data_IF_529215850969
#
_entry.id   IF_529215850969
#
_cell.length_a   1.000
_cell.length_b   1.000
_cell.length_c   1.000
_cell.angle_alpha   90.00
_cell.angle_beta   90.00
_cell.angle_gamma   90.00
#
_symmetry.space_group_name_H-M   'P 1'
#
loop_
_entity.id
_entity.type
_entity.pdbx_description
1 polymer ?
#
# COMPACT_ATOMS: atom_id res chain seq x y z
N UNK A 1 2.67 12.82 -0.73
CA UNK A 1 1.72 12.41 -1.48
C UNK A 1 2.98 11.97 -2.47
N UNK A 2 2.51 10.49 -3.26
CA UNK A 2 2.89 9.88 -4.46
C UNK A 2 2.75 10.60 -5.33
N UNK A 3 3.32 11.37 -6.65
CA UNK A 3 2.90 12.14 -7.76
C UNK A 3 3.40 10.97 -8.49
N UNK A 4 2.41 10.01 -9.31
CA UNK A 4 3.20 9.62 -10.45
C UNK A 4 2.99 9.82 -11.98
N UNK A 5 4.22 10.09 -12.43
CA UNK A 5 4.55 11.08 -13.58
C UNK A 5 3.45 10.23 -15.09
N UNK A 6 3.18 8.84 -14.64
CA UNK A 6 2.19 8.57 -15.78
C UNK A 6 0.62 9.15 -15.54
N UNK A 7 0.04 9.90 -14.73
CA UNK A 7 -0.88 10.37 -14.81
C UNK A 7 -1.00 11.78 -15.11
N UNK A 8 0.30 12.30 -15.22
CA UNK A 8 0.60 14.11 -15.52
C UNK A 8 0.32 14.21 -16.70
N UNK A 9 -0.13 15.73 -17.27
CA UNK A 9 0.14 16.05 -18.24
C UNK A 9 1.29 16.28 -19.12
N UNK A 10 1.70 15.81 -20.25
CA UNK A 10 2.72 16.67 -20.89
C UNK A 10 3.48 14.90 -21.77
N UNK A 11 3.89 13.88 -20.72
CA UNK A 11 4.06 12.57 -20.89
C UNK A 11 3.73 11.73 -21.71
N UNK A 12 3.31 12.03 -22.87
CA UNK A 12 2.82 11.04 -24.10
C UNK A 12 4.02 9.55 -24.38
N UNK A 13 5.36 10.13 -24.46
CA UNK A 13 6.30 8.97 -24.46
C UNK A 13 6.02 7.82 -23.91
N UNK A 14 6.03 8.09 -21.96
CA UNK A 14 6.15 7.39 -21.13
C UNK A 14 5.44 6.71 -21.46
N UNK A 15 3.66 7.05 -21.32
CA UNK A 15 2.65 6.40 -21.42
C UNK A 15 2.53 5.51 -22.28
N UNK A 16 2.95 5.82 -23.71
CA UNK A 16 3.41 4.69 -24.80
C UNK A 16 3.93 3.34 -24.61
N UNK A 17 5.33 3.87 -24.03
CA UNK A 17 6.03 2.90 -23.32
C UNK A 17 5.63 1.88 -22.59
N UNK A 18 5.05 2.38 -21.77
CA UNK A 18 4.31 1.83 -20.47
C UNK A 18 3.48 0.84 -20.85
N UNK A 19 2.54 1.35 -21.79
CA UNK A 19 1.40 0.52 -22.17
C UNK A 19 1.64 -0.32 -23.26
N UNK A 20 3.33 -0.45 -23.88
CA UNK A 20 3.92 -1.28 -25.04
C UNK A 20 3.82 -2.72 -23.81
N UNK A 21 4.56 -1.99 -22.92
CA UNK A 21 5.54 -3.30 -21.92
C UNK A 21 4.26 -4.10 -21.43
N UNK A 22 3.04 -3.23 -21.46
CA UNK A 22 2.28 -3.77 -20.48
C UNK A 22 1.43 -4.96 -21.19
N UNK A 23 0.95 -4.40 -22.73
CA UNK A 23 0.54 -5.18 -23.74
C UNK A 23 2.08 -6.47 -24.45
N UNK A 24 2.84 -6.40 -23.48
CA UNK A 24 3.94 -7.49 -24.03
C UNK A 24 3.88 -8.24 -23.10
N UNK A 25 3.91 -8.05 -21.75
CA UNK A 25 3.61 -8.60 -20.14
C UNK A 25 2.29 -9.79 -20.86
N UNK A 26 1.08 -8.77 -21.01
CA UNK A 26 0.20 -9.85 -21.51
C UNK A 26 -0.04 -10.49 -22.64
N UNK A 27 0.72 -10.35 -23.81
CA UNK A 27 0.86 -11.49 -24.86
C UNK A 27 1.82 -12.46 -24.20
N UNK A 28 2.91 -12.29 -23.44
CA UNK A 28 4.05 -13.04 -22.46
C UNK A 28 3.28 -14.21 -22.04
N UNK A 29 1.89 -13.58 -21.51
CA UNK A 29 1.38 -15.10 -20.76
C UNK A 29 0.05 -15.34 -21.30
N UNK A 30 -0.71 -14.59 -22.03
CA UNK A 30 -1.52 -15.70 -22.80
C UNK A 30 -0.84 -16.75 -23.75
N UNK A 31 0.46 -16.52 -24.28
CA UNK A 31 1.41 -17.39 -25.79
C UNK A 31 1.43 -18.90 -24.92
N UNK A 32 1.96 -18.86 -23.64
CA UNK A 32 2.30 -20.05 -22.54
C UNK A 32 1.21 -21.03 -22.65
N UNK A 33 -0.45 -19.96 -22.28
CA UNK A 33 -1.48 -20.28 -22.03
C UNK A 33 -2.12 -21.38 -23.14
N UNK A 34 -2.16 -20.78 -23.90
CA UNK A 34 -2.63 -21.28 -25.47
C UNK A 34 -2.03 -22.28 -26.15
N UNK A 35 -0.56 -22.44 -26.30
CA UNK A 35 -0.01 -23.14 -26.31
C UNK A 35 -0.16 -24.31 -25.46
N UNK A 36 -0.03 -24.41 -23.87
CA UNK A 36 -0.91 -25.49 -23.10
C UNK A 36 -2.15 -26.36 -23.72
N UNK A 37 -2.91 -25.24 -24.06
CA UNK A 37 -4.50 -25.63 -24.35
C UNK A 37 -4.44 -26.75 -25.58
N UNK A 38 -3.42 -25.93 -26.38
CA UNK A 38 -3.16 -27.02 -27.70
C UNK A 38 -2.96 -28.07 -27.99
N UNK A 39 -1.35 -28.23 -27.17
CA UNK A 39 -0.59 -29.72 -27.15
C UNK A 39 -1.66 -30.48 -26.01
N UNK A 40 -2.30 -29.85 -25.07
CA UNK A 40 -3.60 -31.03 -24.10
C UNK A 40 -4.38 -31.18 -25.41
N UNK A 41 -5.00 -30.58 -26.36
CA UNK A 41 -6.57 -30.99 -27.01
C UNK A 41 -6.06 -31.30 -28.35
N UNK A 42 -4.75 -31.41 -29.06
CA UNK A 42 -4.50 -31.57 -30.45
C UNK A 42 -3.44 -32.46 -30.82
N UNK A 43 -2.88 -33.26 -31.64
CA UNK A 43 -2.27 -34.50 -31.55
C UNK A 43 -1.07 -33.73 -32.16
N UNK A 44 -1.70 -32.87 -33.53
CA UNK A 44 -0.90 -32.33 -34.77
C UNK A 44 -1.01 -30.82 -34.69
N UNK A 45 -0.27 -29.76 -35.11
CA UNK A 45 -0.99 -28.90 -35.89
C UNK A 45 -0.37 -28.43 -37.19
N UNK A 46 -0.82 -27.76 -38.21
CA UNK A 46 -0.40 -26.89 -39.00
C UNK A 46 0.17 -25.70 -38.63
N UNK A 47 1.28 -25.15 -39.21
CA UNK A 47 1.43 -23.89 -38.70
C UNK A 47 2.35 -23.74 -40.26
N UNK A 48 1.45 -22.10 -40.98
CA UNK A 48 1.99 -22.31 -41.80
C UNK A 48 2.53 -23.20 -43.15
N UNK A 49 1.42 -24.19 -43.24
CA UNK A 49 2.04 -25.15 -44.22
C UNK A 49 2.18 -26.03 -43.78
N UNK A 50 3.07 -26.10 -42.38
CA UNK A 50 4.11 -27.49 -42.05
C UNK A 50 3.40 -28.09 -40.85
N UNK A 51 3.38 -29.59 -40.83
CA UNK A 51 2.53 -30.25 -39.92
C UNK A 51 3.69 -30.45 -39.36
N UNK A 52 3.78 -30.16 -37.50
CA UNK A 52 4.04 -30.18 -36.38
C UNK A 52 3.79 -31.46 -35.46
N UNK A 53 4.08 -31.97 -35.45
CA UNK A 53 3.68 -33.77 -34.47
C UNK A 53 4.24 -33.17 -33.23
N UNK A 54 2.96 -33.20 -32.43
CA UNK A 54 3.17 -32.78 -30.91
C UNK A 54 3.29 -33.84 -30.09
N UNK A 55 3.36 -34.82 -30.69
CA UNK A 55 3.21 -36.57 -29.60
C UNK A 55 4.54 -36.75 -29.56
N UNK A 56 5.67 -36.20 -29.68
CA UNK A 56 7.03 -36.26 -28.52
C UNK A 56 6.64 -35.16 -27.49
N UNK A 57 6.09 -34.30 -27.59
CA UNK A 57 6.21 -33.29 -26.24
C UNK A 57 5.16 -33.76 -24.78
N UNK A 58 4.60 -34.98 -25.13
CA UNK A 58 3.35 -34.69 -23.97
C UNK A 58 3.91 -35.47 -23.02
N UNK A 59 5.36 -36.49 -23.00
CA UNK A 59 5.96 -37.03 -21.62
C UNK A 59 6.91 -36.01 -21.20
N UNK A 60 7.16 -35.16 -21.87
CA UNK A 60 8.26 -33.87 -21.25
C UNK A 60 7.18 -32.62 -20.31
N UNK A 61 5.87 -32.84 -21.40
CA UNK A 61 4.69 -31.76 -20.06
C UNK A 61 4.71 -32.77 -18.84
N UNK A 62 4.49 -33.93 -18.78
CA UNK A 62 3.91 -34.25 -17.90
C UNK A 62 4.99 -34.39 -16.99
N UNK A 63 6.13 -34.55 -17.25
CA UNK A 63 7.00 -34.98 -16.24
C UNK A 63 7.55 -33.00 -15.67
N UNK A 64 7.15 -31.90 -16.77
CA UNK A 64 7.28 -30.57 -16.54
C UNK A 64 6.20 -30.38 -14.97
N UNK A 65 5.39 -30.75 -15.94
CA UNK A 65 4.11 -30.27 -14.70
C UNK A 65 4.43 -31.41 -13.30
N UNK A 66 4.90 -32.28 -13.21
CA UNK A 66 5.60 -33.19 -11.60
C UNK A 66 6.28 -32.09 -10.92
N UNK A 67 7.59 -31.13 -11.56
CA UNK A 67 7.96 -30.39 -11.35
C UNK A 67 7.28 -29.21 -10.68
N UNK A 68 7.08 -28.77 -11.70
CA UNK A 68 5.88 -27.59 -11.23
C UNK A 68 5.07 -27.72 -10.07
N UNK A 69 4.23 -28.77 -10.25
CA UNK A 69 3.40 -28.99 -8.57
C UNK A 69 3.96 -29.67 -7.25
N UNK A 70 5.18 -29.75 -7.68
CA UNK A 70 6.36 -30.24 -6.48
C UNK A 70 6.83 -28.53 -6.03
N UNK A 71 7.28 -27.88 -6.52
CA UNK A 71 7.84 -26.63 -6.86
C UNK A 71 6.82 -25.89 -6.13
N UNK A 72 5.15 -25.85 -6.50
CA UNK A 72 4.21 -25.36 -5.82
C UNK A 72 3.73 -25.61 -4.63
N UNK A 73 3.46 -27.03 -4.61
CA UNK A 73 3.79 -27.36 -3.18
C UNK A 73 4.55 -26.83 -2.07
N UNK A 74 5.55 -26.97 -2.13
CA UNK A 74 6.99 -26.42 -1.24
C UNK A 74 6.51 -24.94 -1.53
N UNK A 75 6.47 -23.89 -2.07
CA UNK A 75 6.08 -22.72 -2.32
C UNK A 75 5.10 -22.35 -1.37
N UNK A 76 3.80 -22.80 -1.67
CA UNK A 76 2.46 -22.90 -0.58
C UNK A 76 2.55 -23.04 0.85
N UNK A 77 3.42 -24.06 1.20
CA UNK A 77 3.60 -24.34 2.25
C UNK A 77 4.66 -23.38 3.06
N UNK A 78 5.96 -22.52 2.21
CA UNK A 78 6.35 -21.70 2.56
C UNK A 78 5.23 -20.55 2.81
N UNK A 79 4.66 -20.24 1.91
CA UNK A 79 3.90 -18.95 1.67
C UNK A 79 2.99 -18.94 3.12
N UNK A 80 1.90 -19.80 3.68
CA UNK A 80 1.39 -20.47 4.23
C UNK A 80 2.38 -20.30 6.28
N UNK A 81 2.94 -20.81 6.05
CA UNK A 81 4.08 -20.89 7.35
C UNK A 81 4.41 -19.46 7.96
N UNK A 82 4.98 -18.33 6.44
CA UNK A 82 4.96 -16.82 6.75
C UNK A 82 4.06 -16.62 6.78
N UNK A 83 3.01 -16.51 6.55
CA UNK A 83 1.95 -15.91 7.55
C UNK A 83 0.97 -16.20 8.03
N UNK A 84 1.14 -17.34 8.53
CA UNK A 84 0.97 -17.73 9.94
C UNK A 84 2.11 -17.54 11.43
N UNK A 85 3.34 -16.76 11.05
CA UNK A 85 4.44 -16.56 11.65
C UNK A 85 4.02 -14.78 11.82
N UNK A 86 3.69 -14.32 10.54
CA UNK A 86 3.27 -12.57 10.31
C UNK A 86 2.23 -12.61 11.03
N UNK A 87 1.03 -13.35 10.72
CA UNK A 87 0.20 -13.15 11.20
C UNK A 87 -0.03 -13.13 13.55
N UNK A 88 0.71 -14.10 13.89
CA UNK A 88 1.05 -14.25 15.39
C UNK A 88 2.33 -13.25 15.70
N UNK A 89 3.10 -12.65 15.01
CA UNK A 89 4.02 -11.25 14.87
C UNK A 89 3.41 -10.21 15.46
N UNK A 90 2.22 -9.93 14.53
CA UNK A 90 1.34 -8.90 13.98
C UNK A 90 0.68 -8.79 15.20
N UNK A 91 -0.42 -9.91 15.93
CA UNK A 91 -1.07 -9.80 17.07
C UNK A 91 -0.24 -9.64 18.50
N UNK A 92 0.81 -9.65 18.81
CA UNK A 92 1.73 -9.34 19.79
C UNK A 92 2.30 -7.97 19.36
N UNK A 93 2.49 -7.37 18.83
CA UNK A 93 2.74 -6.21 18.23
C UNK A 93 1.80 -5.22 18.56
N UNK A 94 0.36 -5.25 18.07
CA UNK A 94 -0.58 -4.72 18.27
C UNK A 94 -1.02 -4.83 19.98
N UNK A 95 -0.70 -5.58 20.44
CA UNK A 95 -0.98 -5.59 22.45
C UNK A 95 0.28 -5.03 22.76
N UNK A 96 1.37 -5.01 22.37
CA UNK A 96 2.21 -4.24 23.23
C UNK A 96 2.22 -2.69 23.30
N UNK A 97 2.15 -2.40 21.82
CA UNK A 97 2.11 -0.89 21.48
C UNK A 97 0.86 -0.44 20.72
N UNK A 98 0.27 0.67 21.01
CA UNK A 98 -1.17 1.04 20.52
C UNK A 98 -0.18 2.44 19.47
N UNK A 99 -0.21 1.79 18.27
CA UNK A 99 0.77 2.55 16.98
C UNK A 99 0.44 3.88 16.90
N UNK A 100 -0.88 4.60 17.41
CA UNK A 100 -0.83 5.72 18.08
C UNK A 100 -1.41 6.05 19.52
N UNK A 101 -1.45 6.96 20.57
CA UNK A 101 -1.31 7.65 21.52
C UNK A 101 -2.21 8.03 21.38
N UNK A 102 -3.73 7.35 22.01
CA UNK A 102 -4.71 7.51 22.34
C UNK A 102 -5.00 9.43 22.92
N UNK A 103 -4.18 9.79 23.94
CA UNK A 103 -4.11 10.75 24.36
C UNK A 103 -3.97 11.80 22.80
N UNK A 104 -2.63 11.52 22.37
CA UNK A 104 -2.40 12.73 21.57
C UNK A 104 -3.33 12.52 20.40
N UNK A 105 -4.15 11.83 19.61
CA UNK A 105 -5.31 12.27 18.78
C UNK A 105 -6.11 12.56 19.47
N UNK A 106 -6.62 12.87 20.41
CA UNK A 106 -7.55 13.35 20.95
C UNK A 106 -7.35 14.91 21.43
N UNK A 107 -5.96 15.23 21.49
CA UNK A 107 -5.64 16.12 21.72
C UNK A 107 -5.88 17.24 20.31
N UNK A 108 -5.00 16.38 19.32
CA UNK A 108 -5.15 16.79 17.91
C UNK A 108 -6.34 17.15 17.06
N UNK A 109 -7.35 16.36 17.65
CA UNK A 109 -8.49 16.22 17.04
C UNK A 109 -9.24 17.66 17.61
N UNK A 110 -8.74 17.64 18.96
CA UNK A 110 -9.24 19.17 19.71
C UNK A 110 -9.16 20.33 19.02
N UNK A 111 -7.38 20.46 19.15
CA UNK A 111 -6.75 21.64 18.51
C UNK A 111 -7.43 21.86 16.77
N UNK A 112 -7.99 20.66 16.15
CA UNK A 112 -8.06 20.81 14.48
C UNK A 112 -10.01 21.46 14.69
N UNK A 113 -10.32 21.15 15.84
CA UNK A 113 -11.89 21.03 15.87
C UNK A 113 -11.95 22.75 16.38
N UNK A 114 -11.35 23.10 17.17
CA UNK A 114 -11.34 24.43 17.26
C UNK A 114 -10.60 25.55 16.10
N UNK A 115 -9.59 24.68 15.42
CA UNK A 115 -9.13 25.83 14.33
C UNK A 115 -10.46 26.30 13.64
N UNK A 116 -10.93 24.68 13.10
CA UNK A 116 -12.34 24.62 11.75
C UNK A 116 -13.34 25.77 12.28
N UNK A 117 -13.51 25.03 13.94
CA UNK A 117 -14.74 26.02 13.88
C UNK A 117 -14.29 27.67 14.38
N UNK A 118 -13.32 28.25 14.26
CA UNK A 118 -13.06 29.54 14.42
C UNK A 118 -13.49 30.43 13.33
N UNK A 119 -12.92 29.27 11.93
CA UNK A 119 -12.62 29.51 10.62
C UNK A 119 -14.31 29.44 9.59
N UNK A 120 -14.57 28.23 10.25
CA UNK A 120 -15.97 27.88 9.54
C UNK A 120 -17.32 27.20 10.37
N UNK A 121 -17.21 28.11 11.78
CA UNK A 121 -18.48 28.20 12.42
C UNK A 121 -18.47 26.61 13.25
N UNK A 122 -19.66 26.03 13.94
CA UNK A 122 -19.62 25.40 14.74
C UNK A 122 -19.75 24.04 13.50
N UNK A 123 -19.97 22.60 14.26
CA UNK A 123 -19.82 21.81 13.13
C UNK A 123 -20.75 21.73 13.13
N UNK A 124 -22.40 21.15 13.73
CA UNK A 124 -23.62 21.25 13.63
C UNK A 124 -24.04 22.21 12.29
N UNK A 125 -23.78 23.30 12.49
CA UNK A 125 -23.90 24.32 11.50
C UNK A 125 -23.04 23.54 9.95
N UNK A 126 -22.40 23.12 9.99
CA UNK A 126 -21.31 23.19 8.69
C UNK A 126 -22.10 21.44 8.24
N UNK A 127 -22.42 20.65 9.16
CA UNK A 127 -23.57 19.34 8.76
C UNK A 127 -24.78 19.49 8.37
N UNK A 128 -25.31 20.93 8.87
CA UNK A 128 -26.77 21.15 8.44
C UNK A 128 -27.18 21.77 6.64
N UNK A 129 -25.97 22.14 6.83
CA UNK A 129 -25.87 22.93 5.59
C UNK A 129 -25.44 22.32 4.14
N UNK A 130 -26.43 22.15 2.90
CA UNK A 130 -26.13 21.41 1.92
C UNK A 130 -25.35 22.64 1.09
N UNK A 131 -25.27 23.66 1.07
CA UNK A 131 -24.24 24.53 0.21
C UNK A 131 -23.71 25.63 0.64
N UNK A 132 -22.27 25.49 1.39
CA UNK A 132 -21.66 26.47 1.98
C UNK A 132 -20.48 27.45 1.03
N UNK A 133 -20.44 29.00 0.50
CA UNK A 133 -19.64 29.70 -0.33
C UNK A 133 -18.16 30.11 0.94
N UNK A 134 -17.33 29.74 0.39
CA UNK A 134 -16.18 29.64 1.53
C UNK A 134 -15.42 31.00 0.50
N UNK A 135 -15.40 31.82 1.92
CA UNK A 135 -14.80 33.38 1.20
C UNK A 135 -13.34 33.09 0.52
N UNK A 136 -12.43 34.04 0.01
CA UNK A 136 -11.60 33.64 -0.21
C UNK A 136 -10.32 33.40 0.90
N UNK A 137 -10.98 34.75 1.47
CA UNK A 137 -9.84 34.90 3.42
C UNK A 137 -10.09 33.42 4.25
N UNK A 138 -10.90 32.89 3.83
CA UNK A 138 -11.25 31.54 4.33
C UNK A 138 -10.37 30.31 3.64
N UNK A 139 -10.10 30.50 2.75
CA UNK A 139 -9.50 29.08 2.23
C UNK A 139 -7.85 28.54 2.85
N UNK A 140 -7.70 27.07 2.90
CA UNK A 140 -6.60 26.76 3.72
C UNK A 140 -5.62 26.70 3.05
N UNK A 141 -4.21 27.31 3.35
CA UNK A 141 -2.99 27.15 2.61
C UNK A 141 -2.75 25.46 2.39
N UNK A 142 -2.26 25.07 1.22
CA UNK A 142 -1.27 23.91 0.98
C UNK A 142 -0.92 23.39 2.18
N UNK A 143 -0.22 23.51 2.77
CA UNK A 143 0.32 23.44 4.03
C UNK A 143 0.40 23.64 5.61
N UNK A 144 -0.83 24.29 5.67
CA UNK A 144 -1.29 25.05 7.15
C UNK A 144 -1.77 24.15 8.28
N UNK A 145 -2.37 22.94 7.58
CA UNK A 145 -2.69 21.63 8.22
C UNK A 145 -1.47 20.58 8.64
N UNK A 146 -1.10 20.78 7.73
CA UNK A 146 0.14 20.03 7.91
C UNK A 146 1.44 20.08 9.21
N UNK A 147 1.58 21.92 8.73
CA UNK A 147 2.37 22.25 10.35
C UNK A 147 1.16 22.51 11.56
N UNK A 148 0.47 22.60 11.51
CA UNK A 148 -0.41 22.40 12.90
C UNK A 148 0.03 21.50 13.58
N UNK A 149 0.22 19.80 13.10
CA UNK A 149 0.23 18.66 13.37
C UNK A 149 1.86 18.61 13.48
N UNK A 150 2.75 19.42 12.95
CA UNK A 150 3.59 18.87 13.39
C UNK A 150 4.21 19.81 14.77
N UNK A 151 3.88 21.18 14.96
CA UNK A 151 4.15 22.00 16.01
C UNK A 151 3.67 21.47 17.27
N UNK A 152 2.69 20.57 17.27
CA UNK A 152 2.27 19.63 18.48
C UNK A 152 3.00 18.64 19.03
N UNK A 153 3.68 18.14 17.74
CA UNK A 153 4.79 16.91 17.85
C UNK A 153 5.88 17.44 18.74
N UNK A 154 6.19 18.95 18.45
CA UNK A 154 7.48 18.96 18.45
C UNK A 154 7.44 19.34 20.17
N UNK A 155 5.85 20.45 20.85
CA UNK A 155 5.77 20.18 21.96
C UNK A 155 5.50 18.91 23.11
N UNK A 156 5.30 18.20 22.86
CA UNK A 156 5.01 16.45 22.98
C UNK A 156 6.58 16.66 23.38
N UNK A 157 7.74 16.62 22.16
CA UNK A 157 8.99 15.67 22.51
C UNK A 157 8.95 16.40 23.86
N UNK A 158 9.44 17.92 23.52
CA UNK A 158 9.89 19.02 24.56
C UNK A 158 9.96 18.31 26.00
N UNK A 159 8.10 18.48 26.19
CA UNK A 159 7.95 17.91 27.47
C UNK A 159 7.97 16.74 27.81
N UNK A 160 8.48 15.14 27.11
CA UNK A 160 8.60 14.63 27.15
C UNK A 160 10.45 14.41 27.32
N UNK A 161 11.09 15.33 27.08
CA UNK A 161 12.43 15.69 26.96
C UNK A 161 12.61 15.92 28.46
N UNK A 162 11.55 17.27 29.34
CA UNK A 162 11.97 17.82 30.27
C UNK A 162 11.73 16.60 31.22
N UNK A 163 10.39 15.79 31.28
CA UNK A 163 10.24 14.51 32.02
C UNK A 163 11.58 13.68 32.23
N UNK A 164 12.30 13.74 31.26
CA UNK A 164 13.29 12.31 31.00
C UNK A 164 14.27 13.32 31.97
N UNK A 165 14.93 14.56 31.42
CA UNK A 165 16.12 15.49 32.40
C UNK A 165 15.34 15.61 33.85
N UNK A 166 13.91 15.57 34.50
CA UNK A 166 13.25 15.87 35.70
C UNK A 166 13.46 14.10 36.68
N UNK A 167 13.20 13.15 36.05
CA UNK A 167 13.83 11.62 36.34
C UNK A 167 15.05 11.63 36.44
N UNK A 168 15.95 12.25 35.63
CA UNK A 168 17.31 11.92 36.16
C UNK A 168 17.97 12.60 36.95
N UNK A 169 17.81 14.02 37.64
CA UNK A 169 18.00 14.70 38.49
C UNK A 169 17.49 13.84 39.79
N UNK A 170 16.21 13.37 39.55
CA UNK A 170 15.59 13.13 40.97
C UNK A 170 16.07 11.16 41.15
N UNK A 171 16.65 11.07 40.22
CA UNK A 171 17.23 9.59 40.37
C UNK A 171 19.01 9.82 41.32
N UNK A 172 19.43 11.01 40.46
CA UNK A 172 20.81 11.31 41.14
C UNK A 172 21.07 11.83 42.62
N UNK A 173 19.85 12.67 43.26
CA UNK A 173 19.45 13.18 44.13
C UNK A 173 18.65 11.99 45.28
N UNK A 174 18.97 10.93 45.31
CA UNK A 174 18.39 9.39 46.27
C UNK A 174 19.45 8.82 45.78
N UNK A 175 20.79 8.64 45.17
CA UNK A 175 21.92 7.95 45.68
C UNK A 175 23.03 8.27 46.72
#
# INVERSE_FOLDING_TARGET
>A
MYTDLFFEKGHWGLKIKESLVALFGLISMIVPIVMTGIILTHRSIRLFGVTIDLRGGMYTFGFLGIILLFCFAVTAVFAISMVLIQNRKRERLIEQWPTFDPLDERNRETELTKFMTKRFGEEKFRQNVRLYRVQPEQNLDTHELAEMGQVDKDKILAERQAEREALEEVGERRA
#
